data_IF_766541096174
#
_entry.id   IF_766541096174
#
_cell.length_a   1.000
_cell.length_b   1.000
_cell.length_c   1.000
_cell.angle_alpha   90.00
_cell.angle_beta   90.00
_cell.angle_gamma   90.00
#
_symmetry.space_group_name_H-M   'P 1'
#
loop_
_entity.id
_entity.type
_entity.pdbx_description
1 polymer ?
#
# COMPACT_ATOMS: atom_id res chain seq x y z
N UNK A 1 22.21 24.89 -81.54
CA UNK A 1 20.51 23.73 -81.01
C UNK A 1 21.24 23.22 -79.82
N UNK A 2 21.12 23.63 -78.87
CA UNK A 2 21.87 23.46 -77.56
C UNK A 2 21.34 22.31 -76.77
N UNK A 3 22.17 21.80 -76.35
CA UNK A 3 22.26 20.60 -75.59
C UNK A 3 21.59 20.48 -74.32
N UNK A 4 20.01 20.35 -74.02
CA UNK A 4 20.05 20.61 -72.39
C UNK A 4 20.62 19.87 -71.35
N UNK A 5 21.96 20.40 -70.70
CA UNK A 5 22.27 20.11 -69.82
C UNK A 5 21.13 19.56 -68.39
N UNK A 6 20.89 18.12 -68.06
CA UNK A 6 19.91 18.03 -67.43
C UNK A 6 21.10 17.40 -65.68
N UNK A 7 21.02 18.63 -65.23
CA UNK A 7 21.35 18.43 -63.90
C UNK A 7 20.18 17.83 -62.91
N UNK A 8 20.99 16.95 -62.60
CA UNK A 8 20.33 16.05 -61.52
C UNK A 8 20.53 16.59 -60.23
N UNK A 9 19.33 16.91 -59.42
CA UNK A 9 19.29 16.88 -58.41
C UNK A 9 20.32 16.21 -57.21
N UNK A 10 21.47 16.26 -56.58
CA UNK A 10 21.75 15.14 -55.74
C UNK A 10 21.12 15.36 -54.42
N UNK A 11 20.24 14.48 -53.95
CA UNK A 11 19.70 13.81 -52.66
C UNK A 11 20.85 13.34 -51.93
N UNK A 12 21.50 14.91 -51.28
CA UNK A 12 21.83 14.31 -50.01
C UNK A 12 21.19 14.04 -49.24
N UNK A 13 21.41 12.77 -48.76
CA UNK A 13 20.54 12.10 -47.91
C UNK A 13 21.85 12.47 -46.51
N UNK A 14 20.84 12.64 -45.35
CA UNK A 14 21.34 13.38 -44.29
C UNK A 14 21.19 12.10 -42.97
N UNK A 15 21.58 11.27 -43.60
CA UNK A 15 21.37 10.09 -42.48
C UNK A 15 22.71 10.04 -41.40
N UNK A 16 22.86 11.55 -40.93
CA UNK A 16 23.38 11.41 -39.54
C UNK A 16 22.63 12.10 -38.26
N UNK A 17 21.37 12.16 -38.42
CA UNK A 17 20.39 12.89 -37.40
C UNK A 17 19.72 11.46 -36.71
N UNK A 18 19.69 10.58 -37.65
CA UNK A 18 19.10 9.35 -36.62
C UNK A 18 19.70 8.73 -35.52
N UNK A 19 20.89 7.93 -35.70
CA UNK A 19 21.91 7.68 -34.71
C UNK A 19 22.17 8.17 -33.53
N UNK A 20 22.28 9.12 -33.44
CA UNK A 20 22.46 10.12 -31.78
C UNK A 20 21.02 10.20 -31.03
N UNK A 21 20.29 10.68 -32.09
CA UNK A 21 18.67 10.63 -31.38
C UNK A 21 18.50 9.27 -30.55
N UNK A 22 18.66 8.41 -31.83
CA UNK A 22 18.50 7.04 -31.30
C UNK A 22 19.30 6.00 -30.07
N UNK A 23 20.47 6.35 -29.95
CA UNK A 23 21.57 6.49 -28.49
C UNK A 23 21.27 7.43 -27.71
N UNK A 24 20.63 8.69 -28.01
CA UNK A 24 20.16 9.29 -26.31
C UNK A 24 18.58 8.48 -26.00
N UNK A 25 18.22 7.85 -26.97
CA UNK A 25 16.53 7.31 -26.75
C UNK A 25 16.62 6.12 -25.76
N UNK A 26 17.94 5.40 -26.44
CA UNK A 26 17.82 4.06 -25.98
C UNK A 26 18.58 4.22 -24.32
N UNK A 27 19.42 5.40 -23.96
CA UNK A 27 19.96 5.78 -22.42
C UNK A 27 19.31 6.03 -21.67
N UNK A 28 17.96 6.98 -22.37
CA UNK A 28 16.96 7.08 -21.53
C UNK A 28 16.01 6.27 -21.26
N UNK A 29 15.74 5.44 -21.87
CA UNK A 29 15.19 3.80 -21.74
C UNK A 29 15.63 3.11 -20.90
N UNK A 30 16.66 2.81 -21.03
CA UNK A 30 17.91 2.13 -20.04
C UNK A 30 17.50 2.71 -18.62
N UNK A 31 17.66 4.28 -18.64
CA UNK A 31 17.45 4.86 -17.05
C UNK A 31 16.22 4.23 -16.61
N UNK A 32 14.86 4.96 -17.59
CA UNK A 32 13.38 4.28 -16.94
C UNK A 32 13.39 2.94 -16.53
N UNK A 33 14.19 2.13 -17.26
CA UNK A 33 13.48 0.46 -17.49
C UNK A 33 14.47 0.46 -15.92
N UNK A 34 15.63 0.80 -15.58
CA UNK A 34 16.44 0.81 -14.43
C UNK A 34 15.86 1.20 -12.89
N UNK A 35 15.42 2.20 -13.44
CA UNK A 35 14.02 3.26 -12.22
C UNK A 35 12.70 2.35 -11.57
N UNK A 36 11.81 1.98 -13.06
CA UNK A 36 11.01 1.00 -12.89
C UNK A 36 11.30 -0.38 -12.39
N UNK A 37 12.37 -1.00 -12.46
CA UNK A 37 13.03 -2.34 -11.79
C UNK A 37 12.74 -1.68 -10.18
N UNK A 38 13.95 -0.78 -10.21
CA UNK A 38 13.92 -0.69 -8.35
C UNK A 38 12.69 -0.35 -8.18
N UNK A 39 11.72 0.52 -8.37
CA UNK A 39 10.26 0.94 -7.90
C UNK A 39 9.01 -0.86 -7.71
N UNK A 40 9.73 -1.75 -8.67
CA UNK A 40 9.19 -2.75 -8.92
C UNK A 40 9.55 -3.84 -7.66
N UNK A 41 10.95 -3.80 -7.36
CA UNK A 41 11.36 -4.72 -6.39
C UNK A 41 10.69 -3.99 -5.12
N UNK A 42 10.92 -2.79 -4.86
CA UNK A 42 10.68 -1.81 -4.00
C UNK A 42 8.84 -2.40 -3.48
N UNK A 43 8.36 -1.86 -4.71
CA UNK A 43 6.43 -2.59 -4.28
C UNK A 43 6.77 -3.77 -4.16
N UNK A 44 7.27 -4.64 -4.30
CA UNK A 44 7.11 -6.18 -4.21
C UNK A 44 7.83 -6.48 -2.80
N UNK A 45 9.02 -5.68 -2.22
CA UNK A 45 8.97 -6.02 -0.95
C UNK A 45 7.89 -5.35 0.14
N UNK A 46 7.37 -4.27 0.03
CA UNK A 46 6.26 -3.64 0.70
C UNK A 46 4.94 -4.23 0.55
N UNK A 47 5.16 -4.91 -0.23
CA UNK A 47 3.82 -6.42 -0.12
C UNK A 47 4.15 -7.25 0.56
N UNK A 48 5.08 -7.91 0.37
CA UNK A 48 6.13 -9.07 1.01
C UNK A 48 5.94 -7.99 2.47
N UNK A 49 6.27 -7.49 2.79
CA UNK A 49 6.07 -6.55 4.53
C UNK A 49 4.30 -6.27 5.08
N UNK A 50 3.56 -6.17 4.27
CA UNK A 50 2.23 -6.17 4.73
C UNK A 50 1.35 -7.48 4.53
N UNK A 51 2.02 -8.40 3.73
CA UNK A 51 1.60 -10.06 3.85
C UNK A 51 2.21 -10.67 5.59
N UNK A 52 3.23 -10.06 5.75
CA UNK A 52 3.69 -10.81 6.91
C UNK A 52 3.56 -10.06 8.20
N UNK A 53 2.87 -8.73 7.87
CA UNK A 53 2.47 -8.17 9.21
C UNK A 53 0.99 -8.42 9.57
N UNK A 54 -0.04 -9.05 8.42
CA UNK A 54 -0.94 -9.81 8.68
C UNK A 54 -0.89 -11.39 9.22
N UNK A 55 0.12 -12.02 9.17
CA UNK A 55 1.03 -13.12 9.76
C UNK A 55 0.19 -14.30 8.44
N UNK A 56 0.43 -13.86 7.02
CA UNK A 56 0.53 -14.49 5.86
C UNK A 56 2.13 -14.47 5.19
N UNK A 57 2.30 -15.97 4.47
CA UNK A 57 3.19 -16.12 3.79
C UNK A 57 4.02 -14.98 2.88
N UNK A 58 4.92 -13.77 2.71
CA UNK A 58 5.33 -13.19 2.12
C UNK A 58 5.39 -13.45 0.36
N UNK A 59 5.91 -14.29 0.23
CA UNK A 59 6.27 -15.17 -0.90
C UNK A 59 4.94 -14.89 -2.10
N UNK A 60 3.80 -15.19 -1.28
CA UNK A 60 2.68 -15.36 -1.85
C UNK A 60 2.50 -13.64 -2.96
N UNK A 61 3.36 -13.21 -2.22
CA UNK A 61 3.06 -11.55 -3.42
C UNK A 61 3.89 -11.98 -4.64
N UNK A 62 4.33 -12.88 -5.00
CA UNK A 62 4.97 -13.01 -6.17
C UNK A 62 4.26 -13.38 -7.31
N UNK A 63 3.40 -14.75 -6.79
CA UNK A 63 2.55 -14.73 -7.45
C UNK A 63 1.13 -14.17 -7.52
N UNK A 64 0.71 -13.77 -9.39
CA UNK A 64 -0.49 -12.82 -9.50
C UNK A 64 -1.88 -13.52 -8.99
N UNK A 65 -2.03 -14.42 -9.16
CA UNK A 65 -3.42 -15.34 -8.66
C UNK A 65 -3.19 -15.60 -6.98
N UNK A 66 -1.90 -16.22 -6.58
CA UNK A 66 -2.32 -16.27 -4.94
C UNK A 66 -2.36 -15.03 -4.19
N UNK A 67 -1.30 -13.69 -4.81
CA UNK A 67 -1.52 -12.94 -4.18
C UNK A 67 -2.71 -12.40 -4.06
N UNK A 68 -3.42 -12.24 -4.86
CA UNK A 68 -4.83 -11.57 -5.00
C UNK A 68 -5.19 -12.86 -3.33
N UNK A 69 -5.49 -13.91 -3.62
CA UNK A 69 -6.37 -15.01 -2.74
C UNK A 69 -5.82 -14.91 -1.57
N UNK A 70 -4.71 -14.43 -1.26
CA UNK A 70 -3.75 -14.16 0.58
C UNK A 70 -4.44 -12.87 0.46
N UNK A 71 -4.62 -11.65 -0.30
CA UNK A 71 -4.58 -10.26 0.39
C UNK A 71 -6.61 -10.54 0.27
N UNK A 72 -7.10 -11.49 0.10
CA UNK A 72 -8.69 -11.39 -0.12
C UNK A 72 -8.90 -11.73 1.48
N UNK A 73 -7.71 -12.95 1.85
CA UNK A 73 -7.53 -13.92 3.04
C UNK A 73 -7.14 -12.64 4.21
N UNK A 74 -6.23 -11.64 3.96
CA UNK A 74 -6.45 -10.47 4.96
C UNK A 74 -6.96 -9.66 5.35
N UNK A 75 -8.47 -9.52 4.12
CA UNK A 75 -9.24 -8.65 4.53
C UNK A 75 -10.34 -9.50 5.02
N UNK A 76 -10.36 -10.75 4.40
CA UNK A 76 -11.85 -10.96 5.27
C UNK A 76 -12.88 -11.79 4.51
N UNK A 77 -12.44 -11.29 3.01
CA UNK A 77 -13.35 -11.30 1.87
C UNK A 77 -13.04 -12.83 1.01
N UNK A 78 -14.26 -13.31 0.77
CA UNK A 78 -14.43 -14.72 0.12
C UNK A 78 -13.16 -14.89 -0.91
N UNK A 79 -12.67 -16.08 -1.05
CA UNK A 79 -11.95 -16.09 -2.18
C UNK A 79 -12.19 -16.70 -3.85
N UNK A 80 -13.53 -16.66 -3.39
CA UNK A 80 -14.45 -17.07 -5.14
C UNK A 80 -14.20 -15.86 -5.76
N UNK A 81 -14.03 -14.12 -5.01
CA UNK A 81 -13.99 -13.26 -5.57
C UNK A 81 -12.99 -13.41 -7.05
N UNK A 82 -11.71 -14.25 -6.76
CA UNK A 82 -11.19 -14.14 -7.69
C UNK A 82 -11.45 -14.94 -9.13
N UNK A 83 -12.23 -15.63 -9.15
CA UNK A 83 -13.10 -15.78 -10.37
C UNK A 83 -13.60 -14.73 -11.06
N UNK A 84 -14.56 -13.24 -10.24
CA UNK A 84 -14.59 -12.23 -10.37
C UNK A 84 -13.73 -11.23 -11.39
N UNK A 85 -12.13 -11.89 -10.87
CA UNK A 85 -11.32 -11.23 -11.69
C UNK A 85 -11.16 -11.19 -13.47
N UNK A 86 -11.69 -12.59 -13.87
CA UNK A 86 -11.68 -12.58 -14.97
C UNK A 86 -13.36 -11.65 -16.07
N UNK A 87 -13.77 -10.86 -15.03
CA UNK A 87 -15.14 -9.66 -15.57
C UNK A 87 -14.64 -9.03 -15.47
N UNK A 88 -14.35 -7.59 -16.63
CA UNK A 88 -13.65 -6.74 -16.15
C UNK A 88 -13.78 -5.52 -15.35
N UNK A 89 -15.61 -5.39 -15.59
CA UNK A 89 -16.44 -4.74 -14.53
C UNK A 89 -15.88 -5.11 -12.93
N UNK A 90 -16.15 -6.47 -12.95
CA UNK A 90 -15.93 -7.04 -11.55
C UNK A 90 -14.21 -6.81 -10.85
N UNK A 91 -13.71 -6.75 -11.55
CA UNK A 91 -11.97 -6.66 -11.47
C UNK A 91 -12.21 -5.10 -10.55
N UNK A 92 -12.22 -4.44 -11.45
CA UNK A 92 -12.30 -2.56 -11.03
C UNK A 92 -12.74 -2.43 -9.38
N UNK A 93 -14.52 -3.25 -9.24
CA UNK A 93 -14.85 -3.29 -8.13
C UNK A 93 -14.55 -3.51 -7.10
N UNK A 94 -13.98 -5.06 -7.29
CA UNK A 94 -13.15 -5.56 -5.99
C UNK A 94 -11.77 -4.66 -6.04
N UNK A 95 -10.77 -4.26 -6.97
CA UNK A 95 -9.73 -3.23 -6.83
C UNK A 95 -10.16 -2.46 -5.60
N UNK A 96 -11.37 -1.63 -5.80
CA UNK A 96 -11.86 -0.57 -5.02
C UNK A 96 -11.85 -0.89 -3.92
N UNK A 97 -12.92 -1.92 -3.55
CA UNK A 97 -13.36 -2.14 -2.01
C UNK A 97 -12.36 -3.19 -1.35
N UNK A 98 -11.51 -3.77 -1.68
CA UNK A 98 -10.34 -4.70 -1.09
C UNK A 98 -9.43 -3.72 -0.90
N UNK A 99 -9.11 -2.27 -1.77
CA UNK A 99 -8.26 -1.60 -1.55
C UNK A 99 -9.01 -0.36 0.37
N UNK A 100 -10.20 -0.30 0.26
CA UNK A 100 -10.63 0.31 1.58
C UNK A 100 -11.00 -0.70 2.43
N UNK A 101 -10.85 -1.63 2.47
CA UNK A 101 -11.21 -2.51 3.43
C UNK A 101 -9.40 -2.89 3.85
N UNK A 102 -8.68 -2.88 3.02
CA UNK A 102 -7.44 -3.40 3.33
C UNK A 102 -6.80 -1.77 4.21
N UNK A 103 -6.97 -0.83 3.73
CA UNK A 103 -6.78 0.59 4.86
C UNK A 103 -7.75 0.06 5.56
N UNK A 104 -8.72 -0.27 6.17
CA UNK A 104 -9.60 -0.51 7.07
C UNK A 104 -8.84 -1.79 8.24
N UNK A 105 -8.42 -2.22 7.39
CA UNK A 105 -7.77 -3.46 7.88
C UNK A 105 -6.59 -3.29 8.73
N UNK A 106 -5.86 -2.13 8.59
CA UNK A 106 -5.10 -1.49 8.71
C UNK A 106 -5.25 -0.15 9.68
N UNK A 107 -6.21 0.07 10.08
CA UNK A 107 -6.51 1.34 10.97
C UNK A 107 -6.63 2.51 10.33
N UNK A 108 -6.54 2.44 8.95
CA UNK A 108 -6.83 3.51 8.13
C UNK A 108 -7.82 4.18 7.33
N UNK A 109 -8.18 5.37 7.08
CA UNK A 109 -9.67 6.08 7.02
C UNK A 109 -9.71 5.85 5.62
N UNK A 110 -11.39 5.84 5.59
CA UNK A 110 -11.52 5.27 3.85
C UNK A 110 -10.95 6.19 2.61
N UNK A 111 -10.94 7.44 2.98
CA UNK A 111 -9.65 8.24 2.34
C UNK A 111 -8.42 7.78 1.91
N UNK A 112 -7.54 7.43 3.12
CA UNK A 112 -6.14 6.25 2.86
C UNK A 112 -6.81 5.09 1.55
N UNK A 113 -7.72 4.57 1.44
CA UNK A 113 -8.11 3.67 0.50
C UNK A 113 -8.17 3.99 -0.53
N UNK A 114 -8.98 4.88 -1.09
CA UNK A 114 -9.51 6.19 -2.20
C UNK A 114 -8.06 6.26 -2.87
N UNK A 115 -6.95 7.01 -1.64
CA UNK A 115 -5.72 7.49 -2.56
C UNK A 115 -4.85 6.10 -2.62
N UNK A 116 -4.92 5.13 -2.04
CA UNK A 116 -4.20 3.99 -2.76
C UNK A 116 -4.73 3.26 -4.00
N UNK A 117 -5.72 3.64 -4.43
CA UNK A 117 -6.45 3.43 -5.68
C UNK A 117 -5.89 4.35 -6.77
N UNK A 118 -5.58 5.26 -6.71
CA UNK A 118 -4.51 6.56 -7.60
C UNK A 118 -3.13 5.84 -7.52
N UNK A 119 -2.86 5.63 -6.37
CA UNK A 119 -1.53 5.68 -5.82
C UNK A 119 -0.65 4.84 -4.86
N UNK A 120 -0.80 3.22 -5.74
CA UNK A 120 -0.88 2.18 -4.97
C UNK A 120 0.67 2.10 -4.80
N UNK A 121 1.31 2.64 -5.77
CA UNK A 121 2.78 2.79 -5.58
C UNK A 121 3.15 2.96 -4.36
N UNK A 122 2.56 4.48 -3.53
CA UNK A 122 3.04 4.64 -2.35
C UNK A 122 2.03 4.01 -1.41
N UNK A 123 1.28 3.93 -1.47
CA UNK A 123 0.52 3.76 -0.37
C UNK A 123 0.58 2.46 -0.08
N UNK A 124 1.12 0.78 -0.51
CA UNK A 124 1.42 0.16 -0.61
C UNK A 124 2.81 -0.27 0.65
N UNK A 125 3.77 0.63 -0.11
CA UNK A 125 5.28 0.87 1.09
C UNK A 125 4.81 1.80 1.99
N UNK A 126 3.77 2.54 2.13
CA UNK A 126 3.50 3.19 3.53
C UNK A 126 2.80 2.17 4.29
N UNK A 127 1.67 1.52 4.13
CA UNK A 127 1.31 0.12 5.11
C UNK A 127 2.44 -0.91 5.22
N UNK A 128 3.24 -1.26 4.28
CA UNK A 128 4.30 -2.45 4.58
C UNK A 128 5.45 -1.83 5.39
N UNK A 129 5.96 -0.82 5.26
CA UNK A 129 7.12 -0.50 6.47
C UNK A 129 6.82 0.76 7.31
N UNK A 130 5.87 1.56 7.17
CA UNK A 130 4.71 2.22 8.07
C UNK A 130 4.46 1.83 9.60
N UNK A 131 4.10 2.87 10.32
CA UNK A 131 4.15 2.04 11.84
C UNK A 131 2.36 1.06 11.96
N UNK A 132 1.73 1.49 10.85
CA UNK A 132 0.64 0.82 10.52
C UNK A 132 0.40 -0.30 11.14
N UNK A 133 -0.03 -1.19 12.05
CA UNK A 133 -0.37 -2.66 12.10
C UNK A 133 -1.03 -3.34 12.01
N UNK A 134 -1.77 -4.66 11.67
CA UNK A 134 -2.60 -4.77 10.93
C UNK A 134 -3.92 -5.51 12.08
N UNK A 135 -4.73 -4.74 12.27
CA UNK A 135 -5.89 -5.15 13.07
C UNK A 135 -6.98 -6.12 13.15
N UNK A 136 -7.34 -6.74 11.67
CA UNK A 136 -7.99 -7.34 11.52
C UNK A 136 -8.85 -7.24 10.08
N UNK A 137 -9.98 -8.81 10.36
CA UNK A 137 -10.18 -8.39 8.91
C UNK A 137 -11.19 -7.42 8.67
N UNK A 138 -11.50 -6.23 7.86
CA UNK A 138 -12.57 -5.35 7.89
C UNK A 138 -14.04 -5.70 7.42
N UNK A 139 -13.87 -6.89 6.49
CA UNK A 139 -14.99 -7.96 6.13
C UNK A 139 -15.90 -8.34 7.31
N UNK A 140 -14.98 -8.96 8.75
CA UNK A 140 -16.42 -9.59 8.93
C UNK A 140 -17.42 -9.12 9.94
N UNK A 141 -18.61 -8.68 10.46
CA UNK A 141 -19.43 -8.22 11.56
C UNK A 141 -18.03 -8.28 12.48
N UNK A 142 -17.57 -6.76 13.08
CA UNK A 142 -17.81 -6.87 14.08
C UNK A 142 -18.26 -7.10 15.29
N UNK A 143 -18.01 -7.59 16.53
CA UNK A 143 -18.80 -7.75 18.06
C UNK A 143 -18.92 -6.33 17.97
N UNK A 144 -19.95 -5.24 18.36
CA UNK A 144 -19.95 -4.15 19.24
C UNK A 144 -18.78 -4.45 20.13
N UNK A 145 -17.46 -3.89 20.03
CA UNK A 145 -16.72 -3.98 21.57
C UNK A 145 -15.17 -3.93 21.12
N UNK A 146 -15.04 -3.28 19.75
CA UNK A 146 -13.19 -2.83 19.06
C UNK A 146 -13.26 -1.49 19.36
N UNK A 147 -13.74 -1.10 20.44
CA UNK A 147 -12.68 0.35 21.28
C UNK A 147 -11.57 -0.47 21.17
N UNK A 148 -10.48 0.85 20.21
CA UNK A 148 -9.19 0.67 20.31
C UNK A 148 -8.19 0.33 19.95
N UNK A 149 -7.29 0.09 19.00
CA UNK A 149 -5.81 -0.53 19.07
C UNK A 149 -5.19 -0.61 21.46
N UNK A 150 -4.46 -1.39 21.30
CA UNK A 150 -3.83 -1.32 22.45
C UNK A 150 -2.94 -0.18 21.91
N UNK A 151 -3.65 1.26 22.84
CA UNK A 151 -2.18 2.45 23.04
C UNK A 151 -0.86 1.69 23.44
N UNK A 152 0.19 2.51 22.52
CA UNK A 152 1.66 2.01 23.31
C UNK A 152 1.00 2.39 24.50
N UNK A 153 1.41 1.72 25.30
CA UNK A 153 1.31 2.15 27.23
C UNK A 153 1.93 3.42 27.22
N UNK A 154 0.88 4.57 28.04
CA UNK A 154 1.61 5.83 28.42
C UNK A 154 2.75 5.49 28.76
N UNK A 155 3.60 5.99 27.91
CA UNK A 155 5.04 5.90 28.69
C UNK A 155 4.98 6.19 29.89
N UNK A 156 5.31 5.63 30.48
CA UNK A 156 5.53 6.06 32.05
C UNK A 156 5.49 7.49 32.66
N UNK A 157 4.27 8.24 33.06
CA UNK A 157 4.65 9.25 33.32
C UNK A 157 5.68 9.57 35.06
N UNK A 158 6.66 9.67 34.97
CA UNK A 158 7.65 9.80 36.23
C UNK A 158 7.66 11.19 36.14
N UNK A 159 6.42 11.66 36.65
CA UNK A 159 6.22 13.02 38.28
C UNK A 159 4.74 12.62 38.35
N UNK A 160 4.16 12.50 39.53
CA UNK A 160 4.74 12.87 40.52
C UNK A 160 3.87 12.01 41.83
N UNK A 161 4.03 11.24 42.75
CA UNK A 161 3.59 10.96 43.56
C UNK A 161 3.68 11.69 44.62
N UNK A 162 2.82 12.70 44.73
CA UNK A 162 2.16 13.35 46.23
C UNK A 162 1.59 12.37 46.89
N UNK A 163 1.64 12.18 48.51
CA UNK A 163 0.90 11.33 49.69
C UNK A 163 0.42 12.09 49.95
N UNK A 164 -1.49 11.86 49.54
CA UNK A 164 -2.73 12.64 50.24
C UNK A 164 -2.51 12.20 51.54
N UNK A 165 -1.44 12.59 52.83
CA UNK A 165 -2.44 12.45 53.96
C UNK A 165 -3.35 13.00 55.00
N UNK A 166 -4.43 11.69 54.63
CA UNK A 166 -5.99 12.12 54.94
C UNK A 166 -5.52 12.02 56.62
N UNK A 167 -5.24 12.98 57.34
CA UNK A 167 -5.94 13.43 58.77
C UNK A 167 -6.79 14.50 58.94
N UNK A 168 -7.88 13.51 59.73
CA UNK A 168 -8.72 14.39 59.89
C UNK A 168 -10.62 13.87 58.78
N UNK A 169 -11.01 12.47 59.51
CA UNK A 169 -12.14 13.07 59.77
C UNK A 169 -12.86 11.68 60.62
N UNK A 170 -12.57 11.56 61.89
CA UNK A 170 -13.19 10.93 62.53
C UNK A 170 -14.40 11.16 63.28
N UNK A 171 -15.29 10.25 62.95
CA UNK A 171 -16.74 10.32 63.57
C UNK A 171 -17.48 9.13 62.96
N UNK A 172 -18.30 8.64 63.96
CA UNK A 172 -17.95 6.86 64.16
C UNK A 172 -18.81 6.16 63.71
N UNK A 173 -18.74 4.80 63.73
CA UNK A 173 -19.05 3.80 63.07
C UNK A 173 -20.10 3.43 64.15
N UNK A 174 -21.55 3.18 64.55
CA UNK A 174 -22.40 2.38 65.32
C UNK A 174 -22.53 0.60 63.81
N UNK A 175 -22.30 -0.55 64.66
CA UNK A 175 -23.32 -0.68 65.75
C UNK A 175 -22.91 -2.27 66.44
N UNK A 176 -22.81 -2.64 67.55
CA UNK A 176 -23.16 -4.17 67.70
C UNK A 176 -23.93 -4.23 69.20
N UNK A 177 -24.55 -5.23 69.10
CA UNK A 177 -25.05 -5.84 70.13
C UNK A 177 -26.79 -5.15 70.90
#
# INVERSE_FOLDING_TARGET
>A
MDYYEYTSPSYTTTSTASSEIGAVALVIMLIVILISLAVSVLMLAAMWRVFTKAGKPGWAAIIPVYNFVVLLQIVGRPEWQVLLMFLPFANIYIAIVVALDLAKSFGKTSGFGVLMIFFPAIMYPILGFGSSRYLGPAFSPQPAGYNQPPQPAPAADTQSQQPVSDAQNGQPQPPQA
#
